data_IF_208408561784
#
_entry.id   IF_208408561784
#
_cell.length_a   1.000
_cell.length_b   1.000
_cell.length_c   1.000
_cell.angle_alpha   90.00
_cell.angle_beta   90.00
_cell.angle_gamma   90.00
#
_symmetry.space_group_name_H-M   'P 1'
#
loop_
_entity.id
_entity.type
_entity.pdbx_description
1 polymer ?
#
# COMPACT_ATOMS: atom_id res chain seq x y z
N UNK A 1 23.80 12.82 3.01
CA UNK A 1 23.85 11.12 3.98
C UNK A 1 22.84 10.96 3.05
N UNK A 2 23.76 9.92 2.15
CA UNK A 2 22.59 8.63 1.33
C UNK A 2 21.96 7.87 2.45
N UNK A 3 20.82 8.02 2.57
CA UNK A 3 19.60 7.04 3.55
C UNK A 3 19.66 6.35 2.59
N UNK A 4 20.72 5.01 3.06
CA UNK A 4 20.25 3.61 1.94
C UNK A 4 18.88 2.90 2.33
N UNK A 5 18.37 2.74 1.23
CA UNK A 5 16.84 2.22 1.48
C UNK A 5 17.02 0.42 2.06
N UNK A 6 17.31 0.70 3.65
CA UNK A 6 17.61 -0.60 3.54
C UNK A 6 16.01 -1.69 3.48
N UNK A 7 16.45 -2.55 2.44
CA UNK A 7 15.39 -3.07 1.69
C UNK A 7 13.80 -3.66 2.43
N UNK A 8 12.94 -3.70 2.88
CA UNK A 8 11.84 -4.67 3.27
C UNK A 8 11.38 -5.33 2.18
N UNK A 9 11.42 -6.51 2.00
CA UNK A 9 11.13 -7.45 1.18
C UNK A 9 10.30 -8.42 1.21
N UNK A 10 9.00 -8.29 0.65
CA UNK A 10 7.96 -9.28 0.87
C UNK A 10 7.90 -10.41 -0.37
N UNK A 11 7.62 -11.61 -0.29
CA UNK A 11 7.75 -12.79 -0.76
C UNK A 11 6.70 -14.16 -0.07
N UNK A 12 5.99 -14.38 -0.96
CA UNK A 12 5.95 -15.55 -0.77
C UNK A 12 6.46 -16.81 0.27
N UNK A 13 6.08 -17.47 1.17
CA UNK A 13 6.37 -18.55 2.11
C UNK A 13 7.22 -19.73 0.83
N UNK A 14 8.64 -20.13 1.29
CA UNK A 14 9.09 -21.53 0.74
C UNK A 14 9.12 -22.62 1.57
N UNK A 15 9.11 -23.55 1.33
CA UNK A 15 9.29 -24.99 1.96
C UNK A 15 10.71 -24.77 2.60
N UNK A 16 11.71 -24.71 2.14
CA UNK A 16 13.21 -23.77 2.52
C UNK A 16 12.85 -23.05 4.20
N UNK A 17 11.93 -22.37 3.96
CA UNK A 17 12.11 -20.92 5.33
C UNK A 17 11.35 -21.85 6.54
N UNK A 18 10.71 -23.09 6.84
CA UNK A 18 10.02 -23.29 7.85
C UNK A 18 11.26 -23.71 8.80
N UNK A 19 12.23 -24.26 8.42
CA UNK A 19 12.84 -24.54 9.43
C UNK A 19 13.79 -23.57 10.37
N UNK A 20 14.03 -22.09 9.52
CA UNK A 20 15.07 -21.39 9.90
C UNK A 20 14.07 -20.32 10.63
N UNK A 21 12.70 -20.13 10.25
CA UNK A 21 11.79 -19.22 10.50
C UNK A 21 11.56 -20.15 12.01
N UNK A 22 11.10 -20.83 12.18
CA UNK A 22 10.97 -21.77 13.80
C UNK A 22 12.19 -21.88 14.56
N UNK A 23 13.55 -21.65 13.78
CA UNK A 23 14.60 -21.34 14.83
C UNK A 23 14.74 -19.98 15.22
N UNK A 24 14.27 -19.09 14.04
CA UNK A 24 14.75 -17.41 14.42
C UNK A 24 13.53 -17.02 15.67
N UNK A 25 12.14 -17.82 15.62
CA UNK A 25 11.28 -17.52 16.88
C UNK A 25 11.41 -18.25 18.28
N UNK A 26 12.02 -19.62 18.02
CA UNK A 26 13.04 -20.31 19.57
C UNK A 26 14.00 -19.55 19.92
N UNK A 27 14.20 -18.96 19.44
CA UNK A 27 15.71 -18.17 19.68
C UNK A 27 15.36 -16.86 20.74
N UNK A 28 13.62 -16.45 20.55
CA UNK A 28 13.44 -15.38 21.37
C UNK A 28 12.24 -15.69 22.27
N UNK A 29 11.98 -17.65 22.70
CA UNK A 29 11.11 -17.80 23.66
C UNK A 29 10.03 -17.94 23.16
N UNK A 30 9.93 -18.16 21.98
CA UNK A 30 8.26 -18.62 20.76
C UNK A 30 8.10 -19.78 20.50
N UNK A 31 7.53 -20.63 20.52
CA UNK A 31 7.52 -22.04 20.48
C UNK A 31 6.41 -22.15 18.88
N UNK A 32 7.36 -22.45 18.11
CA UNK A 32 6.64 -22.20 16.63
C UNK A 32 7.63 -23.38 16.00
N UNK A 33 7.20 -24.45 15.66
CA UNK A 33 7.79 -25.34 15.07
C UNK A 33 7.60 -25.27 13.99
N UNK A 34 8.90 -26.33 13.34
CA UNK A 34 8.62 -26.19 11.53
C UNK A 34 7.70 -26.79 11.27
N UNK A 35 6.99 -27.72 11.42
CA UNK A 35 5.47 -28.72 11.15
C UNK A 35 4.39 -27.45 11.41
N UNK A 36 4.62 -26.78 11.87
CA UNK A 36 3.52 -25.61 11.55
C UNK A 36 3.63 -24.83 10.27
N UNK A 37 4.75 -24.67 10.20
CA UNK A 37 5.24 -23.57 8.53
C UNK A 37 4.93 -24.68 7.59
N UNK A 38 5.56 -25.76 7.78
CA UNK A 38 5.32 -26.86 6.57
C UNK A 38 3.74 -26.46 6.38
N UNK A 39 2.97 -27.30 7.48
CA UNK A 39 1.64 -27.13 6.82
C UNK A 39 1.31 -26.05 6.58
N UNK A 40 1.40 -24.67 6.61
CA UNK A 40 1.28 -23.34 6.22
C UNK A 40 1.50 -23.30 4.66
N UNK A 41 2.55 -24.02 4.46
CA UNK A 41 2.98 -24.09 3.20
C UNK A 41 2.29 -25.11 2.31
N UNK A 42 2.10 -26.33 2.65
CA UNK A 42 0.83 -27.20 2.06
C UNK A 42 -0.38 -26.50 2.27
N UNK A 43 -0.78 -25.36 2.69
CA UNK A 43 -2.28 -24.99 2.64
C UNK A 43 -2.03 -24.19 1.75
N UNK A 44 -0.87 -23.09 1.48
CA UNK A 44 -0.66 -22.37 0.52
C UNK A 44 -0.92 -22.90 -1.08
N UNK A 45 0.28 -23.89 -1.17
CA UNK A 45 -0.31 -24.53 -2.41
C UNK A 45 -1.55 -24.96 -2.94
N UNK A 46 -2.10 -26.27 -1.85
CA UNK A 46 -3.78 -26.02 -2.09
C UNK A 46 -4.81 -24.56 -2.35
N UNK A 47 -4.22 -23.88 -2.11
CA UNK A 47 -5.40 -22.31 -2.29
C UNK A 47 -5.41 -21.97 -0.49
N UNK A 48 -5.53 -22.46 0.14
CA UNK A 48 -6.41 -22.56 1.45
C UNK A 48 -6.05 -21.25 2.59
N UNK A 49 -4.98 -21.10 2.30
CA UNK A 49 -3.63 -19.60 2.76
C UNK A 49 -3.13 -19.30 1.69
N UNK A 50 -2.79 -18.10 2.16
CA UNK A 50 -1.77 -17.47 1.59
C UNK A 50 -0.61 -17.02 2.76
N UNK A 51 0.55 -17.03 2.49
CA UNK A 51 1.71 -16.74 3.58
C UNK A 51 2.28 -15.56 3.10
N UNK A 52 2.76 -14.71 3.33
CA UNK A 52 3.87 -13.71 3.14
C UNK A 52 4.75 -13.65 4.25
N UNK A 53 6.19 -13.66 3.84
CA UNK A 53 7.63 -13.77 4.71
C UNK A 53 7.62 -12.13 4.26
N UNK A 54 7.98 -11.51 5.70
CA UNK A 54 8.90 -10.44 5.58
C UNK A 54 10.35 -10.56 6.04
N UNK A 55 11.57 -10.06 4.67
CA UNK A 55 12.90 -10.26 5.42
C UNK A 55 13.74 -8.69 5.52
N UNK A 56 14.13 -8.38 6.46
CA UNK A 56 14.73 -6.80 6.68
C UNK A 56 16.20 -7.64 6.25
N UNK A 57 16.27 -6.50 4.75
CA UNK A 57 18.40 -7.16 4.75
C UNK A 57 18.81 -8.17 4.23
N UNK A 58 17.77 -9.08 3.98
CA UNK A 58 18.38 -10.21 3.53
C UNK A 58 17.54 -11.45 4.77
N UNK A 59 17.54 -10.58 6.09
CA UNK A 59 17.02 -11.29 7.35
C UNK A 59 16.01 -11.93 7.28
N UNK A 60 15.33 -12.71 8.07
CA UNK A 60 13.69 -13.13 8.41
C UNK A 60 13.49 -12.29 9.37
N UNK A 61 12.50 -11.23 9.15
CA UNK A 61 12.01 -10.35 10.09
C UNK A 61 10.47 -10.25 10.27
N UNK A 62 9.78 -11.66 10.01
CA UNK A 62 8.32 -11.92 10.20
C UNK A 62 7.55 -12.18 9.26
N UNK A 63 6.48 -12.41 9.40
CA UNK A 63 5.18 -12.96 8.56
C UNK A 63 4.08 -12.74 9.09
N UNK A 64 2.88 -12.94 7.56
CA UNK A 64 1.69 -12.91 8.07
C UNK A 64 1.02 -13.63 7.04
N UNK A 65 -0.21 -14.08 7.25
CA UNK A 65 -1.09 -15.72 6.77
C UNK A 65 -2.41 -14.74 6.49
N UNK A 66 -3.18 -14.57 5.62
CA UNK A 66 -4.56 -15.41 5.26
C UNK A 66 -4.98 -16.30 4.60
N UNK A 67 -5.84 -16.83 5.80
CA UNK A 67 -7.15 -18.01 5.20
C UNK A 67 -8.28 -17.39 4.77
N UNK A 68 -8.93 -18.08 3.51
CA UNK A 68 -9.46 -17.74 2.77
C UNK A 68 -11.11 -18.03 3.39
N UNK A 69 -11.04 -18.86 4.06
CA UNK A 69 -11.80 -19.70 4.94
C UNK A 69 -11.85 -19.76 6.21
N UNK A 70 -12.46 -18.57 6.97
CA UNK A 70 -12.39 -18.13 8.54
C UNK A 70 -12.81 -19.47 9.78
N UNK A 71 -12.34 -19.46 10.52
CA UNK A 71 -12.82 -20.52 11.65
C UNK A 71 -13.62 -19.97 12.32
N UNK A 72 -13.51 -18.67 12.44
CA UNK A 72 -14.99 -18.05 12.94
C UNK A 72 -16.00 -17.71 12.34
N UNK A 73 -17.23 -18.20 12.38
CA UNK A 73 -18.33 -18.96 12.53
C UNK A 73 -18.92 -17.35 11.49
N UNK A 74 -18.61 -16.57 11.82
CA UNK A 74 -19.29 -14.78 11.54
C UNK A 74 -18.98 -14.70 10.46
N UNK A 75 -17.40 -14.79 10.19
CA UNK A 75 -16.54 -14.56 8.92
C UNK A 75 -16.86 -15.12 8.04
N UNK A 76 -16.75 -16.56 8.68
CA UNK A 76 -16.95 -18.01 7.42
C UNK A 76 -18.61 -17.76 6.67
N UNK A 77 -19.45 -17.30 7.28
CA UNK A 77 -20.27 -17.18 6.87
C UNK A 77 -21.13 -16.23 5.81
N UNK A 78 -20.57 -14.46 6.48
CA UNK A 78 -20.06 -13.62 5.73
C UNK A 78 -19.09 -13.77 3.91
N UNK A 79 -18.19 -14.80 4.10
CA UNK A 79 -17.26 -14.93 3.11
C UNK A 79 -16.03 -14.09 3.20
N UNK A 80 -16.08 -13.75 4.50
CA UNK A 80 -15.03 -12.53 4.80
C UNK A 80 -13.66 -12.92 5.26
N UNK A 81 -12.72 -13.03 4.09
CA UNK A 81 -10.98 -13.71 4.40
C UNK A 81 -10.66 -13.07 5.93
N UNK A 82 -10.35 -13.84 6.16
CA UNK A 82 -9.60 -13.45 8.20
C UNK A 82 -7.62 -13.36 7.52
N UNK A 83 -7.18 -12.73 8.00
CA UNK A 83 -5.81 -12.22 8.48
C UNK A 83 -5.50 -12.67 9.65
N UNK A 84 -4.78 -13.82 9.81
CA UNK A 84 -4.06 -14.70 10.95
C UNK A 84 -2.87 -14.76 11.36
N UNK A 85 -2.41 -14.70 12.55
CA UNK A 85 -1.28 -15.14 12.78
C UNK A 85 -0.01 -14.07 12.27
N UNK A 86 0.49 -12.64 12.59
CA UNK A 86 0.89 -12.02 12.08
C UNK A 86 2.19 -11.90 13.32
N UNK A 87 3.20 -11.85 13.12
CA UNK A 87 4.26 -12.01 13.56
C UNK A 87 5.40 -11.57 12.83
N UNK A 88 6.19 -10.53 14.12
CA UNK A 88 7.63 -9.57 14.06
C UNK A 88 8.54 -10.27 15.04
N UNK A 89 9.51 -10.34 14.51
CA UNK A 89 10.28 -10.76 15.52
C UNK A 89 10.90 -9.29 16.13
N UNK A 90 11.21 -9.87 17.37
CA UNK A 90 11.48 -8.13 18.54
C UNK A 90 12.39 -7.22 18.25
N UNK A 91 13.32 -7.49 17.57
CA UNK A 91 14.48 -6.74 17.27
C UNK A 91 14.08 -6.24 15.93
N UNK A 92 12.57 -6.47 15.24
CA UNK A 92 12.27 -6.03 14.12
C UNK A 92 11.20 -5.06 14.00
N UNK A 93 10.72 -5.36 15.30
CA UNK A 93 9.64 -4.35 15.55
C UNK A 93 9.67 -2.62 16.24
N UNK A 94 8.72 -1.78 15.67
CA UNK A 94 8.59 -0.30 15.72
C UNK A 94 9.58 -0.23 13.75
N UNK A 95 9.84 -1.06 12.92
CA UNK A 95 10.47 -0.55 11.94
C UNK A 95 9.24 -0.23 10.90
N UNK A 96 8.15 -0.50 11.02
CA UNK A 96 6.84 -0.20 9.85
C UNK A 96 6.64 -1.47 9.60
N UNK A 97 7.28 -3.06 9.44
CA UNK A 97 7.05 -4.36 9.25
C UNK A 97 5.73 -4.75 9.13
N UNK A 98 5.41 -4.59 10.34
CA UNK A 98 3.67 -5.17 11.16
C UNK A 98 2.93 -4.55 9.87
N UNK A 99 3.03 -3.22 9.48
CA UNK A 99 1.79 -2.68 8.46
C UNK A 99 2.09 -2.89 7.37
N UNK A 100 3.37 -3.07 6.69
CA UNK A 100 3.47 -3.89 5.35
C UNK A 100 2.99 -5.00 5.08
N UNK A 101 3.22 -5.96 6.02
CA UNK A 101 2.53 -7.24 6.21
C UNK A 101 1.11 -7.33 5.89
N UNK A 102 0.51 -6.40 7.03
CA UNK A 102 -1.08 -5.80 7.13
C UNK A 102 -1.11 -5.51 5.60
N UNK A 103 -0.55 -4.72 5.01
CA UNK A 103 -0.89 -4.17 3.71
C UNK A 103 -0.80 -5.17 2.60
N UNK A 104 -0.02 -5.32 2.65
CA UNK A 104 0.35 -7.03 2.05
C UNK A 104 -1.00 -7.89 1.52
N UNK A 105 -1.34 -8.27 3.14
CA UNK A 105 -2.12 -9.16 3.05
C UNK A 105 -3.84 -9.12 2.36
N UNK A 106 -4.06 -7.34 2.67
CA UNK A 106 -5.30 -6.53 2.67
C UNK A 106 -5.29 -6.45 1.34
N UNK A 107 -3.89 -5.93 0.49
CA UNK A 107 -4.02 -6.16 -0.99
C UNK A 107 -4.34 -7.47 -2.03
N UNK A 108 -4.01 -8.20 -1.30
CA UNK A 108 -4.86 -10.02 -1.71
C UNK A 108 -5.77 -10.06 -1.22
N UNK A 109 -6.84 -9.65 0.09
CA UNK A 109 -7.89 -9.74 -0.13
C UNK A 109 -8.56 -9.11 -0.83
N UNK A 110 -8.40 -8.08 -0.53
CA UNK A 110 -9.15 -6.81 -2.01
C UNK A 110 -9.38 -7.19 -3.46
N UNK A 111 -8.55 -8.35 -4.06
CA UNK A 111 -8.82 -9.07 -5.04
C UNK A 111 -10.05 -9.75 -5.42
N UNK A 112 -10.58 -10.32 -3.84
CA UNK A 112 -11.80 -11.25 -3.57
C UNK A 112 -12.78 -10.77 -2.84
N UNK A 113 -12.31 -9.84 -1.87
CA UNK A 113 -13.62 -9.19 -1.03
C UNK A 113 -13.25 -8.11 -0.66
N UNK A 114 -14.02 -7.45 -0.72
CA UNK A 114 -14.79 -5.84 -0.24
C UNK A 114 -14.45 -5.95 1.58
N UNK A 115 -14.06 -6.89 2.10
CA UNK A 115 -13.78 -6.90 4.04
C UNK A 115 -12.75 -7.72 3.97
N UNK A 116 -11.73 -7.26 5.04
CA UNK A 116 -10.66 -8.28 5.24
C UNK A 116 -11.11 -8.27 6.88
N UNK A 117 -11.48 -9.31 7.53
CA UNK A 117 -11.24 -9.68 8.65
C UNK A 117 -9.74 -10.06 9.77
N UNK A 118 -9.86 -9.78 11.21
CA UNK A 118 -8.76 -9.94 11.83
C UNK A 118 -9.12 -10.16 13.12
N UNK A 119 -9.16 -11.37 13.98
CA UNK A 119 -8.78 -11.66 15.47
C UNK A 119 -7.66 -11.62 16.40
N UNK A 120 -8.02 -10.28 17.17
CA UNK A 120 -6.90 -10.08 17.67
C UNK A 120 -7.31 -10.11 19.62
N UNK A 121 -6.19 -11.15 20.12
CA UNK A 121 -6.17 -11.49 22.11
C UNK A 121 -6.15 -10.05 23.03
N UNK A 122 -7.12 -10.52 23.74
CA UNK A 122 -7.42 -9.60 24.82
C UNK A 122 -6.15 -9.04 25.84
N UNK A 123 -5.44 -10.35 26.15
CA UNK A 123 -3.99 -9.78 27.20
C UNK A 123 -2.91 -8.88 26.68
N UNK A 124 -2.33 -8.25 27.46
CA UNK A 124 -1.35 -6.98 26.90
C UNK A 124 -0.37 -7.50 26.23
N UNK A 125 0.22 -8.58 25.68
CA UNK A 125 0.91 -9.12 25.52
C UNK A 125 0.71 -8.71 23.39
N UNK A 126 -1.14 -8.59 23.14
CA UNK A 126 -1.33 -8.37 22.36
C UNK A 126 -1.62 -7.16 21.84
N UNK A 127 -1.51 -6.07 23.25
CA UNK A 127 -1.23 -4.49 23.21
C UNK A 127 -1.03 -3.94 22.13
N UNK A 128 0.47 -4.34 21.39
CA UNK A 128 1.08 -4.11 19.93
C UNK A 128 0.12 -3.96 18.65
N UNK A 129 -0.12 -5.05 18.71
CA UNK A 129 -1.56 -5.50 17.82
C UNK A 129 -2.24 -4.99 17.63
N UNK A 130 -3.23 -4.64 18.65
CA UNK A 130 -4.46 -3.93 18.86
C UNK A 130 -4.12 -2.48 18.40
N UNK A 131 -3.14 -1.69 18.96
CA UNK A 131 -3.16 -0.37 18.62
C UNK A 131 -2.54 -0.43 16.62
N UNK A 132 -1.94 -1.34 16.61
CA UNK A 132 -1.55 -1.35 15.03
C UNK A 132 -3.10 -1.49 14.01
N UNK A 133 -3.62 -2.07 14.84
CA UNK A 133 -5.07 -2.58 13.71
C UNK A 133 -5.98 -0.95 13.93
N UNK A 134 -6.00 -1.13 15.09
CA UNK A 134 -7.25 0.41 15.24
C UNK A 134 -6.46 1.40 14.41
N UNK A 135 -5.07 1.78 14.77
CA UNK A 135 -4.13 2.56 13.58
C UNK A 135 -5.01 2.32 11.63
N UNK A 136 -4.31 1.05 11.46
CA UNK A 136 -4.95 0.80 10.28
C UNK A 136 -6.85 0.86 9.80
N UNK A 137 -7.47 1.34 10.68
CA UNK A 137 -8.67 1.49 10.51
C UNK A 137 -9.62 0.30 10.69
N UNK A 138 -9.51 -0.82 11.36
CA UNK A 138 -10.26 -1.86 11.78
C UNK A 138 -11.03 -1.63 12.60
N UNK A 139 -12.23 -2.04 12.41
CA UNK A 139 -13.16 -1.84 13.57
C UNK A 139 -13.85 -2.97 14.33
N UNK A 140 -14.29 -3.30 15.44
CA UNK A 140 -14.95 -4.48 16.44
C UNK A 140 -16.34 -4.60 15.07
N UNK A 141 -16.27 -5.79 15.04
CA UNK A 141 -17.20 -6.83 14.09
C UNK A 141 -18.88 -6.61 14.64
N UNK A 142 -18.62 -5.89 15.72
CA UNK A 142 -19.74 -5.62 16.37
C UNK A 142 -20.60 -6.62 17.53
N UNK A 143 -19.81 -7.69 17.76
CA UNK A 143 -20.33 -9.14 18.18
C UNK A 143 -19.59 -9.74 19.50
N UNK A 144 -18.84 -8.52 19.98
CA UNK A 144 -18.50 -8.92 21.16
C UNK A 144 -17.28 -10.07 21.12
N UNK A 145 -16.83 -10.10 22.41
CA UNK A 145 -15.76 -11.25 22.71
C UNK A 145 -16.02 -12.61 22.02
N UNK A 146 -15.22 -13.52 21.71
CA UNK A 146 -15.50 -14.57 21.31
C UNK A 146 -14.12 -15.70 21.86
N UNK A 147 -14.48 -17.08 22.50
CA UNK A 147 -14.05 -17.68 23.01
C UNK A 147 -13.64 -19.22 21.93
N UNK A 148 -12.40 -19.59 21.80
CA UNK A 148 -12.28 -20.54 20.08
C UNK A 148 -13.21 -20.75 19.24
N UNK A 149 -13.70 -18.93 18.78
CA UNK A 149 -14.20 -18.89 17.52
C UNK A 149 -15.49 -18.58 17.74
N UNK A 150 -16.51 -19.04 18.82
CA UNK A 150 -17.84 -18.45 19.42
C UNK A 150 -18.07 -17.75 20.27
N UNK A 151 -19.15 -17.02 19.82
CA UNK A 151 -18.99 -15.78 20.83
C UNK A 151 -19.83 -15.68 22.25
N UNK A 152 -18.97 -14.96 22.94
CA UNK A 152 -19.31 -15.50 24.13
C UNK A 152 -21.08 -14.42 24.80
N UNK A 153 -21.28 -15.58 25.79
CA UNK A 153 -23.09 -14.68 25.71
C UNK A 153 -22.72 -14.13 27.12
N UNK A 154 -24.18 -13.55 27.27
CA UNK A 154 -24.09 -12.46 28.25
C UNK A 154 -24.07 -13.04 29.72
N UNK A 155 -23.31 -12.75 30.71
CA UNK A 155 -23.23 -13.89 31.98
C UNK A 155 -22.62 -14.91 31.99
N UNK A 156 -21.94 -15.28 30.58
CA UNK A 156 -20.58 -16.61 30.41
C UNK A 156 -19.14 -15.93 31.57
N UNK A 157 -18.89 -17.20 31.91
CA UNK A 157 -17.26 -16.71 32.60
C UNK A 157 -16.71 -17.53 31.24
N UNK A 158 -15.43 -16.37 31.33
CA UNK A 158 -14.73 -17.13 29.98
C UNK A 158 -12.90 -16.74 30.73
N UNK A 159 -12.47 -17.47 30.22
CA UNK A 159 -11.07 -17.51 30.32
C UNK A 159 -10.10 -16.53 29.51
N UNK A 160 -9.03 -16.24 30.26
CA UNK A 160 -8.78 -15.33 29.46
C UNK A 160 -7.28 -15.60 29.47
N UNK A 161 -7.28 -15.94 27.90
CA UNK A 161 -6.40 -16.81 27.55
C UNK A 161 -6.19 -16.43 26.13
N UNK A 162 -5.05 -17.22 25.38
CA UNK A 162 -4.78 -16.68 23.92
C UNK A 162 -6.15 -16.83 22.80
N UNK A 163 -6.85 -17.89 23.49
CA UNK A 163 -8.12 -17.90 21.96
C UNK A 163 -9.51 -17.06 22.98
N UNK A 164 -9.19 -15.98 23.64
CA UNK A 164 -10.35 -14.92 24.04
C UNK A 164 -9.77 -13.91 23.19
N UNK A 165 -10.69 -13.72 21.91
CA UNK A 165 -10.73 -12.62 20.83
C UNK A 165 -11.13 -11.90 20.49
N UNK A 166 -10.85 -10.63 20.21
CA UNK A 166 -12.15 -9.59 19.66
C UNK A 166 -11.60 -9.62 18.29
N UNK A 167 -13.09 -9.93 17.48
CA UNK A 167 -12.54 -9.64 16.19
C UNK A 167 -12.96 -8.55 15.59
N UNK A 168 -12.00 -7.98 14.61
CA UNK A 168 -12.52 -7.25 13.60
C UNK A 168 -12.73 -7.14 12.28
N UNK A 169 -13.13 -6.12 11.76
CA UNK A 169 -13.35 -6.08 10.16
C UNK A 169 -12.83 -4.50 9.60
N UNK A 170 -12.52 -4.75 8.52
CA UNK A 170 -11.98 -3.37 7.53
C UNK A 170 -12.29 -3.85 6.32
N UNK A 171 -12.79 -1.97 5.72
CA UNK A 171 -13.31 -1.95 4.06
C UNK A 171 -12.26 -1.94 3.12
N UNK A 172 -12.14 -2.97 2.48
CA UNK A 172 -11.26 -3.07 1.37
C UNK A 172 -11.51 -2.26 0.34
N UNK A 173 -11.15 -0.86 -0.01
CA UNK A 173 -11.48 -0.36 -1.03
C UNK A 173 -10.98 -0.86 -2.04
N UNK A 174 -11.16 -0.94 -3.43
CA UNK A 174 -10.42 -1.58 -4.46
C UNK A 174 -10.14 0.43 -4.97
N UNK A 175 -8.73 -0.06 -4.64
CA UNK A 175 -7.87 0.95 -5.59
C UNK A 175 -8.45 1.52 -6.88
N UNK A 176 -8.59 3.19 -7.16
CA UNK A 176 -8.84 3.39 -8.00
C UNK A 176 -7.81 3.93 -9.38
N UNK A 177 -7.76 3.15 -10.64
CA UNK A 177 -6.60 3.84 -11.76
C UNK A 177 -7.01 4.94 -12.09
N UNK A 178 -5.51 5.46 -12.49
CA UNK A 178 -5.51 7.13 -12.48
C UNK A 178 -4.23 7.27 -13.30
N UNK A 179 -4.64 8.33 -14.03
CA UNK A 179 -3.50 8.82 -15.00
C UNK A 179 -3.16 9.76 -14.11
N UNK A 180 -1.44 9.84 -14.36
CA UNK A 180 -0.78 10.59 -13.25
C UNK A 180 0.42 11.64 -14.53
N UNK A 181 0.22 12.74 -14.34
CA UNK A 181 1.22 13.80 -15.16
C UNK A 181 2.30 14.09 -14.55
N UNK A 182 3.95 14.51 -15.05
CA UNK A 182 4.81 15.05 -14.55
C UNK A 182 4.92 16.29 -15.93
N UNK A 183 4.68 17.32 -15.65
CA UNK A 183 4.75 18.35 -15.91
C UNK A 183 6.38 19.52 -15.59
N UNK A 184 7.32 19.18 -16.57
CA UNK A 184 8.51 20.07 -15.90
C UNK A 184 8.18 21.61 -16.38
N UNK A 185 8.41 23.10 -15.06
CA UNK A 185 8.14 23.50 -15.98
C UNK A 185 9.69 24.63 -15.83
N UNK A 186 9.65 25.68 -16.02
CA UNK A 186 10.90 26.52 -15.72
C UNK A 186 10.48 26.87 -14.10
N UNK A 187 9.64 26.99 -13.48
CA UNK A 187 9.55 27.23 -11.85
C UNK A 187 9.35 25.71 -11.12
N UNK A 188 9.42 24.60 -11.66
CA UNK A 188 9.66 23.05 -10.75
C UNK A 188 8.69 22.20 -11.72
N UNK A 189 8.14 21.04 -11.08
CA UNK A 189 6.96 19.57 -11.42
C UNK A 189 6.21 20.54 -11.15
N UNK A 190 5.01 21.08 -11.99
CA UNK A 190 3.76 21.31 -11.44
C UNK A 190 2.58 20.86 -10.76
N UNK A 191 2.03 21.10 -9.90
CA UNK A 191 1.07 20.72 -8.87
C UNK A 191 0.35 21.39 -8.92
N UNK A 192 -1.56 21.01 -8.91
CA UNK A 192 -2.44 21.16 -8.78
C UNK A 192 -2.67 20.87 -6.90
N UNK A 193 -3.92 22.01 -6.34
CA UNK A 193 -4.14 21.78 -5.16
C UNK A 193 -5.69 21.55 -5.28
N UNK A 194 -5.54 20.49 -4.39
CA UNK A 194 -7.01 19.96 -4.25
C UNK A 194 -7.96 20.61 -3.12
N UNK A 195 -9.31 20.69 -2.79
CA UNK A 195 -10.34 21.29 -2.07
C UNK A 195 -9.82 21.28 -0.87
N UNK A 196 -9.16 20.28 -0.15
CA UNK A 196 -8.37 20.36 1.04
C UNK A 196 -7.26 20.94 1.45
N UNK A 197 -6.65 21.53 0.35
CA UNK A 197 -5.73 22.58 0.28
C UNK A 197 -4.52 21.59 -0.02
N UNK A 198 -4.31 20.64 -0.09
CA UNK A 198 -2.86 19.47 -0.53
C UNK A 198 -2.99 19.39 -1.42
N UNK A 199 -1.69 19.36 -2.32
CA UNK A 199 -0.94 19.71 -3.80
C UNK A 199 -0.83 18.16 -4.18
N UNK A 200 -1.31 17.68 -5.44
CA UNK A 200 -0.92 16.48 -6.06
C UNK A 200 -0.29 16.79 -7.42
N UNK A 201 -0.22 15.81 -8.03
CA UNK A 201 0.58 15.89 -9.04
C UNK A 201 -0.61 16.02 -10.29
N UNK A 202 -0.90 17.00 -11.09
CA UNK A 202 -1.68 16.76 -11.91
C UNK A 202 -2.20 15.55 -12.75
N UNK A 203 -3.35 15.17 -12.72
CA UNK A 203 -4.39 13.60 -13.10
C UNK A 203 -5.52 13.50 -12.76
N UNK A 204 -5.94 12.22 -12.31
CA UNK A 204 -7.48 12.12 -12.50
C UNK A 204 -7.71 10.14 -12.83
N UNK A 205 -8.93 9.97 -12.16
CA UNK A 205 -9.38 8.72 -11.82
C UNK A 205 -9.76 8.41 -13.82
N UNK A 206 -9.50 7.28 -13.95
CA UNK A 206 -10.05 6.49 -15.06
C UNK A 206 -11.34 6.50 -15.51
N UNK A 207 -12.27 7.29 -16.34
CA UNK A 207 -13.75 6.78 -16.55
C UNK A 207 -14.12 5.68 -17.22
N UNK A 208 -14.90 5.09 -17.34
CA UNK A 208 -15.56 4.21 -18.39
C UNK A 208 -14.88 4.51 -19.85
N UNK A 209 -14.01 3.38 -20.41
CA UNK A 209 -13.68 3.55 -22.14
C UNK A 209 -12.89 4.10 -22.22
N UNK A 210 -12.08 5.23 -21.03
CA UNK A 210 -10.86 6.05 -21.58
C UNK A 210 -9.71 5.08 -20.49
N UNK A 211 -8.69 5.17 -21.55
CA UNK A 211 -7.11 4.77 -21.43
C UNK A 211 -6.88 5.60 -20.33
N UNK A 212 -5.67 5.41 -19.49
CA UNK A 212 -5.00 5.61 -18.23
C UNK A 212 -4.51 7.04 -18.68
N UNK A 213 -4.01 7.28 -20.36
CA UNK A 213 -3.40 8.04 -21.36
C UNK A 213 -4.07 9.49 -21.20
N UNK A 214 -5.49 8.96 -21.95
CA UNK A 214 -6.84 10.07 -21.89
C UNK A 214 -7.01 10.70 -20.93
N UNK A 215 -7.20 9.54 -19.52
CA UNK A 215 -7.31 10.41 -18.00
C UNK A 215 -6.17 11.71 -17.54
N UNK A 216 -5.30 11.03 -18.27
CA UNK A 216 -4.02 12.31 -17.65
C UNK A 216 -3.95 13.18 -18.86
N UNK A 217 -4.45 13.20 -19.89
CA UNK A 217 -4.77 14.96 -20.82
C UNK A 217 -5.78 15.16 -20.20
N UNK A 218 -6.67 14.66 -20.30
CA UNK A 218 -8.09 15.26 -19.85
C UNK A 218 -7.89 16.37 -18.44
N UNK A 219 -7.33 15.65 -17.70
CA UNK A 219 -7.36 16.01 -16.14
C UNK A 219 -6.31 17.09 -15.95
N UNK A 220 -5.38 16.79 -17.16
CA UNK A 220 -4.27 17.85 -17.40
C UNK A 220 -4.68 19.23 -17.74
N UNK A 221 -5.49 19.16 -18.52
CA UNK A 221 -6.06 20.58 -19.18
C UNK A 221 -7.24 21.00 -18.51
N UNK A 222 -7.84 19.66 -17.52
CA UNK A 222 -9.05 20.79 -16.55
C UNK A 222 -8.57 20.88 -15.52
N UNK A 223 -7.37 20.97 -15.00
CA UNK A 223 -6.42 21.22 -13.65
C UNK A 223 -5.82 22.34 -13.97
N UNK A 224 -4.83 22.23 -15.27
CA UNK A 224 -3.79 23.20 -15.29
C UNK A 224 -4.20 24.40 -16.77
N UNK A 225 -5.39 23.64 -17.63
CA UNK A 225 -5.37 24.78 -18.92
C UNK A 225 -4.53 24.61 -19.54
N UNK A 226 -3.04 23.33 -19.17
CA UNK A 226 -2.01 22.93 -20.64
C UNK A 226 -2.59 22.08 -20.99
N UNK A 227 -2.97 21.78 -22.81
CA UNK A 227 -2.80 21.18 -23.98
C UNK A 227 -1.70 20.05 -23.87
N UNK A 228 -1.17 18.81 -23.99
CA UNK A 228 -0.17 18.07 -24.15
C UNK A 228 -0.21 18.27 -25.65
N UNK A 229 1.22 18.18 -25.79
CA UNK A 229 1.89 18.22 -27.12
C UNK A 229 2.17 16.85 -27.60
N UNK A 230 2.54 16.25 -26.25
CA UNK A 230 3.13 14.64 -26.27
C UNK A 230 3.67 14.33 -24.93
N UNK A 231 3.18 12.98 -24.90
CA UNK A 231 3.53 12.25 -23.44
C UNK A 231 3.96 10.57 -23.60
N UNK A 232 5.07 10.75 -22.75
CA UNK A 232 5.36 9.24 -22.83
C UNK A 232 5.31 8.71 -21.17
N UNK A 233 4.89 7.49 -21.59
CA UNK A 233 5.12 6.58 -20.44
C UNK A 233 6.27 6.39 -19.30
N UNK A 234 6.32 6.90 -18.22
CA UNK A 234 7.51 6.72 -17.33
C UNK A 234 7.40 5.41 -16.30
N UNK A 235 6.48 5.27 -15.23
CA UNK A 235 6.21 3.90 -14.67
C UNK A 235 5.20 3.70 -14.21
N UNK A 236 4.91 2.29 -13.30
CA UNK A 236 3.72 2.71 -12.27
C UNK A 236 3.73 2.97 -11.33
N UNK A 237 3.25 3.67 -10.23
CA UNK A 237 3.31 3.68 -8.88
C UNK A 237 1.91 3.38 -7.98
N UNK A 238 2.10 2.36 -6.95
CA UNK A 238 0.80 2.21 -6.60
C UNK A 238 1.11 2.86 -5.36
N UNK A 239 -0.16 4.19 -4.57
CA UNK A 239 -0.62 4.37 -3.37
C UNK A 239 -1.46 3.71 -2.51
N UNK A 240 -2.11 3.69 -1.38
CA UNK A 240 -3.51 3.94 -0.57
C UNK A 240 -4.42 3.86 -1.06
N UNK A 241 -4.62 4.36 -2.06
CA UNK A 241 -5.95 5.11 -2.43
C UNK A 241 -5.92 4.60 -4.15
N UNK A 242 -4.73 4.76 -4.72
CA UNK A 242 -4.63 4.53 -6.72
C UNK A 242 -3.50 3.54 -6.98
N UNK A 243 -4.14 2.97 -8.23
CA UNK A 243 -2.81 2.77 -9.11
C UNK A 243 -2.74 3.47 -9.80
N UNK A 244 -1.23 4.09 -10.28
CA UNK A 244 -0.82 5.36 -10.83
C UNK A 244 -0.01 4.90 -11.93
N UNK A 245 -1.06 5.13 -13.27
CA UNK A 245 0.31 5.09 -14.43
C UNK A 245 0.78 6.63 -14.74
N UNK A 246 1.95 6.20 -14.65
CA UNK A 246 2.96 8.02 -14.90
C UNK A 246 3.33 8.39 -15.94
N UNK A 247 3.24 9.64 -16.46
CA UNK A 247 3.51 9.90 -17.93
C UNK A 247 4.25 11.31 -17.68
N UNK A 248 5.07 11.48 -18.71
CA UNK A 248 6.00 12.80 -18.96
C UNK A 248 5.26 13.25 -19.61
N UNK A 249 5.22 14.34 -19.60
CA UNK A 249 3.67 14.94 -20.24
C UNK A 249 4.60 16.69 -21.08
N UNK A 250 4.98 16.62 -22.02
CA UNK A 250 5.24 17.79 -22.81
C UNK A 250 4.07 18.56 -23.03
N UNK A 251 3.79 19.79 -22.11
CA UNK A 251 2.71 20.99 -22.62
C UNK A 251 3.11 21.88 -22.98
N UNK A 252 3.68 22.60 -24.02
CA UNK A 252 4.14 24.37 -23.76
C UNK A 252 2.87 25.11 -23.35
N UNK A 253 3.45 25.97 -22.71
CA UNK A 253 2.74 27.24 -22.06
C UNK A 253 2.85 27.76 -21.11
N UNK A 254 1.60 28.30 -20.03
CA UNK A 254 1.73 28.85 -18.84
C UNK A 254 0.88 28.00 -18.50
N UNK A 255 0.66 27.14 -16.94
CA UNK A 255 -0.70 26.65 -16.25
C UNK A 255 -1.49 27.71 -15.85
N UNK A 256 -2.43 27.67 -15.99
CA UNK A 256 -3.41 28.78 -15.08
C UNK A 256 -4.35 27.58 -14.30
N UNK A 257 -4.62 28.32 -13.08
CA UNK A 257 -5.62 27.74 -12.15
C UNK A 257 -6.96 27.83 -12.81
N UNK A 258 -7.69 27.08 -12.36
CA UNK A 258 -9.19 26.62 -13.08
C UNK A 258 -9.85 26.87 -12.02
N UNK A 259 -11.34 26.79 -12.14
CA UNK A 259 -12.33 27.02 -11.68
C UNK A 259 -12.45 25.35 -10.48
N UNK A 260 -11.96 24.15 -10.69
CA UNK A 260 -11.94 22.81 -10.29
C UNK A 260 -10.75 23.15 -9.22
N UNK A 261 -9.72 23.73 -9.96
CA UNK A 261 -7.99 23.94 -8.98
C UNK A 261 -7.28 25.45 -9.18
N UNK A 262 -8.24 26.33 -8.17
CA UNK A 262 -7.83 27.50 -7.83
C UNK A 262 -6.45 27.99 -7.46
N UNK A 263 -5.08 26.75 -7.20
CA UNK A 263 -4.22 26.76 -6.82
C UNK A 263 -3.11 25.81 -7.41
N UNK A 264 -2.28 26.47 -7.93
CA UNK A 264 -1.14 25.63 -8.45
C UNK A 264 -0.04 26.10 -7.69
N UNK A 265 1.02 24.70 -7.51
CA UNK A 265 2.39 25.40 -6.95
C UNK A 265 3.71 24.31 -7.59
N UNK A 266 4.39 24.41 -7.30
CA UNK A 266 6.08 23.66 -8.22
C UNK A 266 6.39 23.24 -7.21
N UNK A 267 7.28 21.61 -7.20
CA UNK A 267 7.87 21.40 -6.37
C UNK A 267 9.12 21.14 -7.48
N UNK A 268 10.29 21.59 -6.13
CA UNK A 268 12.02 22.17 -6.32
C UNK A 268 12.57 21.25 -5.13
N UNK A 269 13.81 20.75 -5.15
CA UNK A 269 14.37 20.34 -4.38
C UNK A 269 14.84 21.89 -3.56
N UNK A 270 13.92 21.77 -1.88
CA UNK A 270 14.50 22.41 -1.03
C UNK A 270 13.51 23.53 -0.42
N UNK A 271 12.17 23.19 -1.90
CA UNK A 271 11.19 24.22 -1.61
C UNK A 271 9.62 23.31 -0.66
N UNK A 272 9.77 23.87 0.24
CA UNK A 272 8.50 23.59 1.23
C UNK A 272 6.99 23.52 0.52
N UNK A 273 6.53 22.66 0.07
CA UNK A 273 5.36 22.49 -0.71
C UNK A 273 4.43 21.71 0.16
N UNK A 274 3.10 21.83 0.73
CA UNK A 274 1.82 20.67 1.25
C UNK A 274 1.43 20.11 0.25
N UNK A 275 2.32 19.61 0.05
CA UNK A 275 2.31 17.86 -1.36
C UNK A 275 1.85 16.77 -0.52
N UNK A 276 0.79 16.01 -0.97
CA UNK A 276 -0.12 15.16 -0.24
C UNK A 276 1.64 13.92 -0.25
N UNK A 277 1.41 12.55 0.53
CA UNK A 277 2.24 11.70 0.65
C UNK A 277 2.09 11.14 -0.43
N UNK A 278 1.36 10.30 -1.34
CA UNK A 278 1.77 10.00 -2.73
C UNK A 278 2.36 10.58 -3.82
N UNK A 279 1.75 11.66 -4.06
CA UNK A 279 2.32 12.68 -4.89
C UNK A 279 4.05 12.68 -5.07
N UNK A 280 3.99 13.01 -3.82
CA UNK A 280 5.91 13.80 -3.49
C UNK A 280 6.43 11.80 -3.51
N UNK A 281 5.71 10.80 -3.38
CA UNK A 281 6.67 9.34 -3.17
C UNK A 281 7.02 9.36 -4.96
N UNK A 282 5.82 9.61 -5.60
CA UNK A 282 5.65 9.61 -6.89
C UNK A 282 7.36 10.62 -7.63
N UNK A 283 6.99 12.09 -7.17
CA UNK A 283 7.91 13.11 -7.93
C UNK A 283 9.74 12.36 -7.48
N UNK A 284 9.28 12.01 -6.29
CA UNK A 284 11.13 11.29 -5.89
C UNK A 284 11.32 10.05 -6.78
N UNK A 285 10.49 9.45 -6.74
CA UNK A 285 10.77 8.43 -7.95
C UNK A 285 11.24 8.77 -9.13
N UNK A 286 10.42 10.18 -10.07
CA UNK A 286 10.68 10.51 -10.93
C UNK A 286 12.04 10.81 -11.03
N UNK A 287 12.90 12.15 -9.77
CA UNK A 287 14.08 11.77 -9.78
C UNK A 287 15.03 10.91 -9.93
N UNK A 288 14.83 10.07 -9.39
CA UNK A 288 15.31 8.99 -9.80
C UNK A 288 16.27 7.69 -11.02
N UNK A 289 14.53 8.08 -11.38
CA UNK A 289 14.31 7.93 -12.93
C UNK A 289 15.34 8.58 -13.92
N UNK A 290 14.68 9.84 -13.46
CA UNK A 290 15.31 10.73 -14.57
C UNK A 290 16.82 10.60 -14.66
N UNK A 291 17.63 10.71 -13.40
CA UNK A 291 19.13 10.59 -13.03
C UNK A 291 19.80 9.06 -13.54
N UNK A 292 18.74 8.24 -13.66
CA UNK A 292 19.45 6.80 -14.48
C UNK A 292 19.44 6.84 -15.37
N UNK A 293 18.34 7.63 -16.46
CA UNK A 293 18.63 7.69 -17.93
C UNK A 293 18.54 8.70 -18.32
N UNK A 294 19.64 9.75 -18.32
CA UNK A 294 19.43 11.04 -18.39
C UNK A 294 19.33 10.87 -20.23
N UNK A 295 20.08 10.20 -21.02
CA UNK A 295 20.02 10.35 -22.80
C UNK A 295 18.41 9.88 -22.81
N UNK A 296 17.17 9.46 -22.12
CA UNK A 296 16.01 9.66 -22.28
C UNK A 296 15.19 10.76 -22.49
N UNK A 297 15.26 11.79 -22.00
CA UNK A 297 15.00 13.11 -20.98
C UNK A 297 15.94 13.96 -22.26
N UNK A 298 17.09 14.04 -22.47
CA UNK A 298 17.78 14.88 -23.33
C UNK A 298 17.27 14.72 -24.56
N UNK A 299 16.75 13.62 -24.87
CA UNK A 299 15.97 13.69 -26.37
C UNK A 299 14.75 13.75 -26.30
N UNK A 300 14.23 14.07 -25.35
CA UNK A 300 13.06 14.53 -25.08
C UNK A 300 12.74 15.74 -25.01
N UNK A 301 13.82 16.55 -24.60
CA UNK A 301 14.26 18.27 -24.66
C UNK A 301 14.70 18.71 -26.19
N UNK A 302 15.12 17.90 -26.80
CA UNK A 302 15.42 18.22 -27.77
C UNK A 302 14.56 17.97 -29.03
N UNK A 303 13.77 17.08 -28.51
CA UNK A 303 12.27 17.07 -29.35
C UNK A 303 11.09 17.94 -29.25
N UNK A 304 10.94 18.20 -28.28
CA UNK A 304 10.15 19.65 -27.60
C UNK A 304 10.39 20.96 -28.49
N UNK A 305 11.57 20.88 -28.26
CA UNK A 305 12.53 22.30 -28.84
C UNK A 305 12.12 22.83 -30.35
N UNK A 306 12.52 21.39 -31.01
CA UNK A 306 12.49 21.23 -32.29
C UNK A 306 10.73 22.02 -33.40
N UNK A 307 9.72 21.19 -32.24
CA UNK A 307 8.71 21.72 -32.45
C UNK A 307 8.44 23.42 -32.34
N UNK A 308 8.94 23.98 -31.38
CA UNK A 308 9.00 25.42 -30.87
C UNK A 308 9.20 26.27 -31.94
N UNK A 309 9.92 25.72 -32.90
CA UNK A 309 11.36 26.54 -33.62
C UNK A 309 10.53 26.86 -34.56
N UNK A 310 8.88 25.45 -35.28
CA UNK A 310 8.57 25.58 -36.83
C UNK A 310 7.23 26.37 -37.02
#
# INVERSE_FOLDING_TARGET
>A
MMSEHTPLTLRPLAAADCEGIAEAFARQGWNKPAAQYARYFEEQEGGRREVWVAEWAGDFAGYVTVVWESDYAPFRAAAIPEIVDLNVLKRYQQKGIGSALIQRAEKRIGKRSPLAGIGVGLTADYGPAQRLYAHLGYRPDGRGIAQHGAPAAHGATVTVDDDLVLYLTRRIKPKRNRGTAIVETAQGILLASTHDGLFLLPGGGVEPGETHLEATLRELREETGLRAESAFYLFEHETNASLHKVYYVVAPGEPQPTEETPRLAYFRAGVDVNIAHGARAIVLRFVDYRQAQPAFFDGLRAAADRDAGA
#
